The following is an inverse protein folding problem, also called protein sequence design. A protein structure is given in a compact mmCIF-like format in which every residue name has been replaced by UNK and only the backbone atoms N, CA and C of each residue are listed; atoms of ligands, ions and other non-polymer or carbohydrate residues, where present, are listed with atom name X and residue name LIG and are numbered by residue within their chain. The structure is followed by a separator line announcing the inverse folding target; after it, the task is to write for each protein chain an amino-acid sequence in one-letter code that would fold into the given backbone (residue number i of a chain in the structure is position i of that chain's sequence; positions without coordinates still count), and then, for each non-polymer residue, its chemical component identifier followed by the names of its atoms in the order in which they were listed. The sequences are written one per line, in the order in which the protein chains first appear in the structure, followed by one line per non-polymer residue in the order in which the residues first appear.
data_IF_268433010242
#
_entry.id   IF_268433010242
#
_cell.length_a   1.000
_cell.length_b   1.000
_cell.length_c   1.000
_cell.angle_alpha   90.00
_cell.angle_beta   90.00
_cell.angle_gamma   90.00
#
_symmetry.space_group_name_H-M   'P 1'
#
loop_
_entity.id
_entity.type
_entity.pdbx_description
1 polymer ?
#
# COMPACT_ATOMS: atom_id res chain seq x y z
N UNK A 1 0.17 11.28 -61.37
CA UNK A 1 -0.93 11.94 -60.80
C UNK A 1 -0.72 12.01 -59.27
N UNK A 2 -0.28 12.96 -58.78
CA UNK A 2 0.61 13.19 -56.86
C UNK A 2 -0.56 12.93 -56.30
N UNK A 3 -0.25 12.14 -55.24
CA UNK A 3 -1.04 12.53 -53.58
C UNK A 3 0.04 11.98 -52.75
N UNK A 4 1.31 12.91 -52.66
CA UNK A 4 2.33 13.70 -52.08
C UNK A 4 1.40 14.03 -50.61
N UNK A 5 1.20 13.77 -49.57
CA UNK A 5 -0.11 14.72 -48.54
C UNK A 5 -0.32 14.56 -47.46
N UNK A 6 0.35 14.04 -47.24
CA UNK A 6 0.28 13.30 -45.15
C UNK A 6 0.82 13.93 -44.15
N UNK A 7 1.90 14.52 -44.23
CA UNK A 7 2.92 15.25 -43.49
C UNK A 7 2.55 16.76 -42.87
N UNK A 8 2.05 17.54 -43.33
CA UNK A 8 1.73 19.08 -43.04
C UNK A 8 1.06 19.30 -42.03
N UNK A 9 -0.48 18.44 -42.07
CA UNK A 9 -1.70 18.51 -41.50
C UNK A 9 -1.42 18.38 -39.68
N UNK A 10 -0.27 17.18 -39.67
CA UNK A 10 -0.37 16.74 -38.62
C UNK A 10 0.93 17.56 -37.53
N UNK A 11 1.58 18.66 -38.01
CA UNK A 11 2.43 19.35 -37.61
C UNK A 11 1.69 20.49 -37.25
N UNK A 12 1.13 20.97 -38.04
CA UNK A 12 0.15 22.91 -37.84
C UNK A 12 -0.38 22.50 -36.92
N UNK A 13 -1.71 21.10 -36.68
CA UNK A 13 -2.74 20.73 -35.66
C UNK A 13 -2.26 20.69 -33.81
N UNK A 14 -0.22 20.12 -34.05
CA UNK A 14 0.13 19.97 -32.70
C UNK A 14 1.05 21.40 -32.74
N UNK A 15 1.10 22.24 -33.19
CA UNK A 15 1.65 23.56 -33.18
C UNK A 15 0.47 24.15 -32.83
N UNK A 16 -0.85 24.14 -33.30
CA UNK A 16 -2.19 24.67 -32.30
C UNK A 16 -2.59 24.60 -31.34
N UNK A 17 -2.33 22.69 -31.30
CA UNK A 17 -2.45 22.51 -29.78
C UNK A 17 -1.61 23.02 -28.67
N UNK A 18 0.24 22.81 -29.21
CA UNK A 18 1.40 23.23 -27.83
C UNK A 18 0.49 25.15 -27.87
N UNK A 19 0.32 25.79 -28.69
CA UNK A 19 -0.04 27.48 -28.19
C UNK A 19 -1.03 27.53 -27.58
N UNK A 20 -1.91 26.84 -27.46
CA UNK A 20 -3.20 26.98 -26.72
C UNK A 20 -3.14 25.95 -25.42
N UNK A 21 -2.10 24.74 -25.01
CA UNK A 21 -1.63 24.85 -23.48
C UNK A 21 -1.09 25.84 -23.21
N UNK A 22 0.28 26.67 -23.81
CA UNK A 22 1.23 28.00 -23.85
C UNK A 22 -0.36 28.38 -23.05
N UNK A 23 -1.15 29.27 -23.57
CA UNK A 23 -1.89 29.83 -23.56
C UNK A 23 -2.79 29.91 -22.33
N UNK A 24 -2.64 28.84 -21.95
CA UNK A 24 -3.66 28.35 -20.45
C UNK A 24 -2.00 28.54 -19.33
N UNK A 25 -1.09 28.07 -19.90
CA UNK A 25 -0.32 27.72 -19.16
C UNK A 25 0.56 29.44 -18.50
N UNK A 26 0.12 30.33 -19.47
CA UNK A 26 0.25 31.94 -19.22
C UNK A 26 -0.59 32.66 -18.20
N UNK A 27 -1.92 31.81 -17.95
CA UNK A 27 -2.62 32.47 -16.96
C UNK A 27 -2.53 31.71 -15.71
N UNK A 28 -1.74 31.00 -15.41
CA UNK A 28 -0.77 30.22 -14.51
C UNK A 28 -0.45 31.86 -13.07
N UNK A 29 0.24 32.50 -13.71
CA UNK A 29 1.43 33.72 -13.51
C UNK A 29 0.40 35.55 -13.50
N UNK A 30 -0.89 35.06 -14.43
CA UNK A 30 -1.48 36.66 -14.29
C UNK A 30 -3.04 36.38 -13.15
N UNK A 31 -3.38 34.95 -13.38
CA UNK A 31 -4.81 34.40 -12.97
C UNK A 31 -4.77 33.65 -11.44
N UNK A 32 -3.55 32.90 -11.31
CA UNK A 32 -3.54 32.31 -10.69
C UNK A 32 -4.17 30.83 -10.40
N UNK A 33 -3.09 29.82 -9.35
CA UNK A 33 -3.76 28.51 -9.78
C UNK A 33 -5.04 28.08 -9.86
N UNK A 34 -5.45 28.89 -8.37
CA UNK A 34 -6.96 28.34 -8.30
C UNK A 34 -8.13 28.41 -9.77
N UNK A 35 -7.61 29.85 -10.32
CA UNK A 35 -8.40 29.24 -12.04
C UNK A 35 -7.88 29.02 -13.03
N UNK A 36 -6.50 29.01 -12.84
CA UNK A 36 -5.89 28.50 -14.60
C UNK A 36 -5.65 26.91 -14.60
N UNK A 37 -5.55 25.91 -13.42
CA UNK A 37 -5.39 25.05 -13.34
C UNK A 37 -6.64 23.73 -13.75
N UNK A 38 -7.55 24.36 -13.40
CA UNK A 38 -8.85 23.13 -13.46
C UNK A 38 -8.77 22.56 -14.72
N UNK A 39 -9.29 23.71 -15.63
CA UNK A 39 -9.39 23.40 -17.29
C UNK A 39 -8.04 22.26 -17.87
N UNK A 40 -6.32 22.75 -17.08
CA UNK A 40 -5.65 21.87 -17.52
C UNK A 40 -5.39 20.30 -16.76
N UNK A 41 -6.22 20.39 -15.24
CA UNK A 41 -6.38 19.03 -14.96
C UNK A 41 -7.74 18.47 -15.63
N UNK A 42 -8.41 19.29 -16.40
CA UNK A 42 -9.88 18.55 -16.95
C UNK A 42 -9.17 17.69 -18.42
N UNK A 43 -8.70 18.86 -18.95
CA UNK A 43 -7.74 18.26 -20.10
C UNK A 43 -6.49 16.84 -19.59
N UNK A 44 -6.11 16.90 -19.00
CA UNK A 44 -5.48 15.44 -18.36
C UNK A 44 -6.28 14.22 -18.29
N UNK A 45 -7.11 14.26 -17.66
CA UNK A 45 -8.57 13.65 -17.40
C UNK A 45 -9.00 12.74 -18.88
N UNK A 46 -9.11 14.17 -19.78
CA UNK A 46 -10.12 13.43 -21.06
C UNK A 46 -8.73 12.76 -21.79
N UNK A 47 -7.23 12.86 -21.82
CA UNK A 47 -6.30 12.28 -22.55
C UNK A 47 -5.76 11.21 -21.58
N UNK A 48 -6.34 10.67 -20.98
CA UNK A 48 -6.03 9.54 -19.75
C UNK A 48 -5.66 8.13 -20.73
N UNK A 49 -6.39 7.73 -21.65
CA UNK A 49 -6.67 6.93 -22.48
C UNK A 49 -5.79 7.31 -23.94
N UNK A 50 -5.37 7.94 -23.82
CA UNK A 50 -4.95 8.66 -25.31
C UNK A 50 -3.64 7.98 -25.65
N UNK A 51 -3.61 7.53 -26.99
CA UNK A 51 -2.72 7.15 -27.84
C UNK A 51 -1.15 7.36 -27.18
N UNK A 52 -0.14 7.46 -27.07
CA UNK A 52 1.13 7.84 -26.58
C UNK A 52 2.04 9.00 -27.71
N UNK A 53 1.74 9.27 -28.68
CA UNK A 53 2.05 10.57 -29.26
C UNK A 53 1.24 11.31 -28.80
N UNK A 54 -0.26 11.35 -28.63
CA UNK A 54 -0.83 12.44 -28.13
C UNK A 54 -0.72 12.35 -26.72
N UNK A 55 0.01 12.07 -25.85
CA UNK A 55 0.38 11.64 -24.59
C UNK A 55 1.79 12.73 -24.46
N UNK A 56 2.85 12.36 -25.34
CA UNK A 56 4.11 13.78 -25.85
C UNK A 56 3.48 14.64 -26.05
N UNK A 57 2.92 15.51 -27.02
CA UNK A 57 2.65 16.16 -27.27
C UNK A 57 2.13 16.85 -25.96
N UNK A 58 1.14 16.56 -25.39
CA UNK A 58 0.90 17.73 -24.18
C UNK A 58 1.54 17.40 -22.79
N UNK A 59 2.29 16.28 -22.44
CA UNK A 59 3.62 16.29 -21.76
C UNK A 59 4.39 17.46 -22.34
N UNK A 60 4.78 17.69 -23.15
CA UNK A 60 5.96 19.14 -24.07
C UNK A 60 5.22 20.16 -23.78
N UNK A 61 3.66 20.28 -24.00
CA UNK A 61 3.24 21.35 -24.03
C UNK A 61 2.72 21.95 -22.79
N UNK A 62 2.53 21.48 -21.33
CA UNK A 62 2.15 21.34 -20.58
C UNK A 62 3.25 21.14 -19.17
N UNK A 63 5.02 21.46 -20.08
CA UNK A 63 5.98 21.02 -18.63
C UNK A 63 5.78 22.92 -18.22
N UNK A 64 6.30 23.75 -19.03
CA UNK A 64 6.18 25.13 -18.14
C UNK A 64 5.38 25.33 -17.58
N UNK A 65 3.75 24.83 -17.48
CA UNK A 65 2.85 24.91 -16.40
C UNK A 65 3.11 24.41 -15.47
N UNK A 66 3.69 23.20 -15.57
CA UNK A 66 3.90 21.60 -14.66
C UNK A 66 5.11 22.51 -13.72
N UNK A 67 5.99 23.06 -14.19
CA UNK A 67 7.30 23.75 -13.58
C UNK A 67 6.69 24.82 -12.58
N UNK A 68 5.83 25.96 -13.65
CA UNK A 68 5.66 26.99 -12.23
C UNK A 68 4.47 26.22 -11.42
N UNK A 69 3.50 25.96 -11.73
CA UNK A 69 2.85 24.86 -10.52
C UNK A 69 3.84 24.39 -9.14
N UNK A 70 4.90 23.79 -9.96
CA UNK A 70 5.51 23.16 -8.59
C UNK A 70 6.45 24.20 -8.01
N UNK A 71 6.56 25.41 -8.56
CA UNK A 71 7.37 26.67 -7.29
C UNK A 71 6.09 26.75 -6.92
N UNK A 72 4.84 27.22 -7.14
CA UNK A 72 4.00 27.86 -6.22
C UNK A 72 3.40 26.63 -5.41
N UNK A 73 3.65 24.94 -5.07
CA UNK A 73 3.41 24.67 -4.43
C UNK A 73 4.44 24.48 -2.79
N UNK A 74 5.38 25.27 -3.53
CA UNK A 74 6.55 25.58 -2.21
C UNK A 74 6.66 27.00 -1.89
N UNK A 75 5.50 27.56 -2.06
CA UNK A 75 5.14 29.14 -1.76
C UNK A 75 3.99 28.93 -0.83
N UNK A 76 4.02 29.41 0.22
CA UNK A 76 3.06 29.78 1.33
C UNK A 76 1.96 30.42 1.29
N UNK A 77 2.13 31.74 0.23
CA UNK A 77 1.55 32.57 -0.44
C UNK A 77 -0.11 31.83 -1.33
N UNK A 78 0.49 30.32 -2.11
CA UNK A 78 -0.71 29.63 -2.68
C UNK A 78 -1.32 28.59 -1.74
N UNK A 79 -0.95 28.41 -0.47
CA UNK A 79 -1.46 27.37 0.30
C UNK A 79 -3.60 27.60 0.27
N UNK A 80 -4.27 28.31 0.00
CA UNK A 80 -5.26 28.72 -0.60
C UNK A 80 -5.79 27.88 -1.86
N UNK A 81 -4.82 27.26 -2.41
CA UNK A 81 -4.66 26.93 -3.88
C UNK A 81 -3.69 25.75 -3.96
N UNK A 82 -3.81 24.65 -2.70
CA UNK A 82 -3.28 23.60 -2.48
C UNK A 82 -3.95 22.62 -3.32
N UNK A 83 -5.38 22.56 -2.87
CA UNK A 83 -5.75 21.38 -3.25
C UNK A 83 -5.66 21.34 -5.34
N UNK A 84 -5.91 22.29 -5.52
CA UNK A 84 -6.10 22.71 -7.69
C UNK A 84 -4.44 22.35 -7.49
N UNK A 85 -3.38 22.77 -7.07
CA UNK A 85 -1.98 22.45 -7.38
C UNK A 85 -2.16 21.07 -7.32
N UNK A 86 -2.54 20.10 -6.19
CA UNK A 86 -1.76 18.51 -5.98
C UNK A 86 -3.47 18.13 -6.93
N UNK A 87 -3.90 18.35 -6.98
CA UNK A 87 -5.09 17.69 -8.06
C UNK A 87 -4.65 17.50 -9.49
N UNK A 88 -4.29 18.69 -10.12
CA UNK A 88 -3.27 19.04 -11.28
C UNK A 88 -1.80 17.77 -11.28
N UNK A 89 -1.39 17.82 -10.41
CA UNK A 89 -0.09 17.11 -10.66
C UNK A 89 -0.38 15.23 -10.35
N UNK A 90 -1.43 15.16 -9.27
CA UNK A 90 -2.31 13.67 -9.28
C UNK A 90 -2.42 13.26 -11.05
N UNK A 91 -3.81 13.90 -11.63
CA UNK A 91 -3.93 14.28 -13.02
C UNK A 91 -2.82 14.04 -13.91
N UNK A 92 -1.45 14.97 -13.71
CA UNK A 92 -0.27 14.50 -14.48
C UNK A 92 0.25 13.57 -14.44
N UNK A 93 0.50 13.14 -13.56
CA UNK A 93 1.07 11.75 -12.82
C UNK A 93 0.42 10.52 -13.22
N UNK A 94 -0.77 10.65 -13.52
CA UNK A 94 -1.70 9.59 -13.36
C UNK A 94 -2.03 9.58 -15.34
N UNK A 95 -2.02 10.70 -15.95
CA UNK A 95 -1.97 10.40 -17.18
C UNK A 95 -0.61 10.48 -18.16
N UNK A 96 0.42 10.91 -17.66
CA UNK A 96 1.61 11.54 -18.38
C UNK A 96 3.06 10.87 -17.48
N UNK A 97 3.10 10.34 -16.98
CA UNK A 97 3.92 9.86 -16.01
C UNK A 97 5.26 9.75 -16.94
N UNK A 98 5.15 8.72 -17.66
CA UNK A 98 6.36 7.76 -17.70
C UNK A 98 6.55 8.51 -19.35
N UNK A 99 6.29 10.08 -19.58
CA UNK A 99 6.69 11.06 -20.36
C UNK A 99 7.07 12.66 -20.32
N UNK A 100 7.31 12.11 -18.38
CA UNK A 100 7.86 13.46 -18.14
C UNK A 100 9.31 13.39 -17.26
N UNK A 101 9.84 11.69 -18.11
CA UNK A 101 11.12 11.97 -17.80
C UNK A 101 12.25 12.35 -16.60
N UNK A 102 12.61 13.28 -16.40
CA UNK A 102 13.35 13.23 -15.19
C UNK A 102 13.04 14.53 -14.14
N UNK A 103 11.83 15.50 -14.99
CA UNK A 103 10.88 16.19 -14.11
C UNK A 103 9.80 15.34 -13.12
N UNK A 104 9.72 14.12 -13.63
CA UNK A 104 9.09 13.36 -12.16
C UNK A 104 10.16 13.17 -11.12
N UNK A 105 10.97 13.00 -11.13
CA UNK A 105 11.89 12.36 -9.69
C UNK A 105 12.02 14.09 -9.21
N UNK A 106 12.49 14.99 -9.83
CA UNK A 106 12.31 16.62 -9.50
C UNK A 106 11.31 17.17 -8.53
N UNK A 107 9.80 16.47 -8.82
CA UNK A 107 8.48 16.95 -8.60
C UNK A 107 8.20 16.19 -7.33
N UNK A 108 8.58 14.86 -7.24
CA UNK A 108 9.03 13.84 -5.92
C UNK A 108 9.91 13.78 -5.04
N UNK A 109 10.76 14.46 -5.31
CA UNK A 109 11.67 15.19 -4.29
C UNK A 109 10.93 15.85 -3.58
N UNK A 110 10.17 16.95 -4.24
CA UNK A 110 9.51 18.58 -3.74
C UNK A 110 8.45 17.87 -2.89
N UNK A 111 7.54 16.87 -3.39
CA UNK A 111 6.18 16.39 -2.90
C UNK A 111 6.52 15.89 -1.47
N UNK A 112 8.07 15.20 -1.34
CA UNK A 112 8.65 14.32 -0.48
C UNK A 112 8.63 15.75 0.52
N UNK A 113 9.07 16.17 0.38
CA UNK A 113 9.41 17.73 0.86
C UNK A 113 8.40 18.88 1.93
N UNK A 114 7.31 19.10 0.97
CA UNK A 114 6.60 19.79 1.13
C UNK A 114 5.29 18.40 1.87
N UNK A 115 5.04 17.27 2.05
CA UNK A 115 4.66 16.72 3.09
C UNK A 115 4.97 16.63 4.07
N UNK A 116 6.18 16.75 4.66
CA UNK A 116 7.20 16.60 6.02
C UNK A 116 7.17 18.37 6.56
N UNK A 117 6.52 19.33 5.66
CA UNK A 117 6.31 20.49 6.44
C UNK A 117 4.85 20.59 6.94
N UNK A 118 4.06 19.51 6.45
CA UNK A 118 2.67 20.03 7.11
C UNK A 118 1.63 20.58 6.03
N UNK A 119 0.71 20.86 5.96
CA UNK A 119 -0.35 20.74 5.07
C UNK A 119 -1.89 20.30 5.32
N UNK A 120 -2.97 20.19 4.36
CA UNK A 120 -4.04 19.50 4.25
C UNK A 120 -4.05 18.24 4.43
N UNK A 121 -4.89 17.63 4.92
CA UNK A 121 -5.13 16.18 4.67
C UNK A 121 -5.32 15.54 3.57
N UNK A 122 -6.18 16.47 2.60
CA UNK A 122 -6.12 16.30 0.98
C UNK A 122 -5.20 16.61 0.73
N UNK A 123 -4.35 17.47 0.82
CA UNK A 123 -3.61 18.07 -0.43
C UNK A 123 -2.15 16.60 0.10
N UNK A 124 -2.45 16.50 1.33
CA UNK A 124 -1.25 15.24 1.57
C UNK A 124 -1.43 13.85 0.96
N UNK A 125 -2.96 13.46 0.99
CA UNK A 125 -3.50 12.26 0.47
C UNK A 125 -2.80 11.99 -1.44
N UNK A 126 -3.22 13.20 -2.10
CA UNK A 126 -2.67 13.46 -3.62
C UNK A 126 -1.13 13.38 -3.44
N UNK A 127 -0.57 13.63 -2.31
CA UNK A 127 0.94 13.80 -2.70
C UNK A 127 1.44 12.54 -2.76
N UNK A 128 0.94 11.86 -1.92
CA UNK A 128 1.05 10.70 -1.14
C UNK A 128 0.85 9.61 -2.50
N UNK A 129 -0.16 10.30 -2.86
CA UNK A 129 -0.36 9.07 -4.57
C UNK A 129 0.39 9.16 -5.50
N UNK A 130 0.97 10.46 -5.57
CA UNK A 130 2.05 11.22 -6.60
C UNK A 130 3.12 9.89 -6.57
N UNK A 131 3.71 10.42 -5.30
CA UNK A 131 4.54 9.45 -5.03
C UNK A 131 4.83 7.80 -5.00
N UNK A 132 3.43 7.36 -4.53
CA UNK A 132 3.16 5.88 -4.99
C UNK A 132 2.86 5.77 -6.63
N UNK A 133 2.88 6.67 -7.58
CA UNK A 133 2.39 6.27 -8.68
C UNK A 133 4.32 6.27 -9.06
N UNK A 134 5.23 7.10 -8.29
CA UNK A 134 6.53 7.30 -9.06
C UNK A 134 7.44 5.90 -8.56
N UNK A 135 6.96 5.17 -7.44
CA UNK A 135 7.22 4.31 -6.89
C UNK A 135 6.84 2.80 -7.73
N UNK A 136 6.01 3.25 -8.14
CA UNK A 136 5.58 2.30 -9.53
C UNK A 136 5.87 2.22 -10.37
N UNK A 137 6.05 3.48 -11.12
CA UNK A 137 6.86 3.29 -12.92
C UNK A 137 8.43 3.18 -12.75
N UNK A 138 9.02 3.69 -11.72
CA UNK A 138 10.52 3.26 -11.51
C UNK A 138 11.81 3.53 -12.79
N UNK A 139 12.96 3.71 -11.84
CA UNK A 139 13.88 4.07 -12.42
C UNK A 139 15.04 4.65 -10.95
N UNK A 140 15.95 4.13 -11.51
CA UNK A 140 17.28 3.97 -10.05
C UNK A 140 17.32 5.50 -9.35
N UNK A 141 16.68 6.12 -9.63
CA UNK A 141 16.72 7.16 -8.40
C UNK A 141 15.59 7.79 -7.27
N UNK A 142 14.70 6.87 -7.08
CA UNK A 142 14.06 7.02 -6.00
C UNK A 142 14.46 6.77 -4.49
N UNK A 143 14.10 7.53 -4.13
CA UNK A 143 14.54 7.33 -2.29
C UNK A 143 13.29 7.08 -1.64
N UNK A 144 13.53 5.82 -2.06
CA UNK A 144 12.81 4.46 -0.59
C UNK A 144 13.43 4.97 0.73
N UNK A 145 14.15 5.25 0.98
CA UNK A 145 14.27 5.69 2.26
C UNK A 145 13.47 6.42 3.46
N UNK A 146 13.52 7.72 2.29
CA UNK A 146 13.02 9.14 1.95
C UNK A 146 11.15 8.84 2.42
N UNK A 147 11.28 8.05 1.20
CA UNK A 147 9.56 7.16 1.40
C UNK A 147 8.77 6.80 2.76
N UNK A 148 9.89 5.78 2.91
CA UNK A 148 9.86 4.99 4.14
C UNK A 148 9.81 6.09 5.54
N UNK A 149 10.26 7.27 5.84
CA UNK A 149 10.75 8.15 6.99
C UNK A 149 9.45 9.20 6.67
N UNK A 150 8.84 9.30 5.47
CA UNK A 150 8.27 10.10 5.45
C UNK A 150 6.82 9.09 6.33
N UNK A 151 6.86 8.05 5.60
CA UNK A 151 5.23 7.13 5.95
C UNK A 151 5.20 7.46 7.29
N UNK A 152 6.53 7.04 7.96
CA UNK A 152 6.56 6.56 9.44
C UNK A 152 6.24 7.35 10.46
N UNK A 153 6.74 8.93 10.04
CA UNK A 153 7.17 9.86 10.93
C UNK A 153 6.29 11.50 10.97
N UNK A 154 5.26 11.21 9.13
CA UNK A 154 4.64 12.20 9.08
C UNK A 154 2.86 11.59 8.29
N UNK A 155 3.26 10.68 7.86
CA UNK A 155 2.01 10.58 6.92
C UNK A 155 0.92 9.29 8.16
N UNK A 156 1.43 7.93 8.46
CA UNK A 156 0.99 6.92 9.21
C UNK A 156 0.67 7.96 10.40
N UNK A 157 1.22 8.63 11.12
CA UNK A 157 0.42 9.07 12.41
C UNK A 157 -1.19 10.27 12.43
N UNK A 158 -0.85 10.49 10.90
CA UNK A 158 -2.31 11.40 11.10
C UNK A 158 -3.11 10.75 9.63
N UNK A 159 -2.97 9.11 9.27
CA UNK A 159 -3.87 8.22 9.49
C UNK A 159 -4.62 7.74 10.34
N UNK A 160 -5.33 8.79 10.73
CA UNK A 160 -6.73 8.36 11.61
C UNK A 160 -7.81 7.45 11.35
N UNK A 161 -9.19 7.16 11.91
CA UNK A 161 -10.29 7.23 11.74
C UNK A 161 -11.05 8.06 11.27
N UNK A 162 -10.56 9.09 11.33
CA UNK A 162 -11.18 9.79 10.92
C UNK A 162 -10.55 10.44 9.64
N UNK A 163 -10.01 10.10 9.03
CA UNK A 163 -9.03 10.34 7.56
C UNK A 163 -9.10 9.32 6.86
N UNK A 164 -10.25 8.59 6.56
CA UNK A 164 -9.51 7.24 6.21
C UNK A 164 -9.19 7.13 4.46
N UNK A 165 -9.43 8.19 3.32
CA UNK A 165 -8.77 8.33 2.30
C UNK A 165 -6.98 8.35 2.73
N UNK A 166 -6.63 9.20 3.13
CA UNK A 166 -5.41 10.06 3.56
C UNK A 166 -4.84 8.29 4.02
N UNK A 167 -5.25 7.23 4.95
CA UNK A 167 -4.91 5.88 5.53
C UNK A 167 -4.81 5.02 4.46
N UNK A 168 -5.87 4.99 3.67
CA UNK A 168 -6.01 4.25 2.06
C UNK A 168 -4.49 4.37 1.26
N UNK A 169 -4.37 5.88 1.29
CA UNK A 169 -3.17 6.09 0.31
C UNK A 169 -1.68 5.93 0.60
N UNK A 170 -1.82 5.96 2.39
CA UNK A 170 -0.52 5.83 3.10
C UNK A 170 -0.11 4.31 2.93
N UNK A 171 -1.38 3.41 3.13
CA UNK A 171 -1.14 1.97 3.36
C UNK A 171 -0.66 1.39 1.48
N UNK A 172 -2.01 2.11 0.55
CA UNK A 172 -1.08 1.51 -1.27
C UNK A 172 0.15 2.27 -1.13
N UNK A 173 0.39 3.66 -0.47
CA UNK A 173 2.27 3.59 -0.77
C UNK A 173 3.00 2.59 -0.27
N UNK A 174 2.71 2.40 1.24
CA UNK A 174 3.17 1.54 1.49
C UNK A 174 3.54 0.10 1.14
N UNK A 175 2.50 -0.54 0.20
CA UNK A 175 1.76 -2.01 -0.43
C UNK A 175 3.57 -1.57 -1.62
N UNK A 176 3.21 -0.50 -2.36
CA UNK A 176 3.75 -0.10 -3.86
C UNK A 176 5.69 -0.02 -3.48
N UNK A 177 5.73 0.10 -2.16
CA UNK A 177 6.95 0.07 -1.62
C UNK A 177 7.54 -1.04 -1.31
N UNK A 178 6.72 -2.19 -0.49
CA UNK A 178 6.70 -3.33 -0.37
C UNK A 178 7.22 -4.13 -1.84
N UNK A 179 6.04 -4.29 -2.85
CA UNK A 179 6.00 -4.76 -3.95
C UNK A 179 6.51 -4.69 -5.01
N UNK A 180 7.08 -3.36 -5.60
CA UNK A 180 7.52 -2.66 -6.26
C UNK A 180 9.27 -2.49 -5.88
N UNK A 181 9.03 -2.69 -4.62
CA UNK A 181 11.10 -2.09 -4.05
C UNK A 181 11.27 -3.59 -3.40
N UNK A 182 10.73 -4.53 -3.36
CA UNK A 182 11.05 -5.54 -2.48
C UNK A 182 12.93 -5.54 -2.09
N UNK A 183 13.78 -5.67 -3.36
CA UNK A 183 15.12 -5.44 -3.53
C UNK A 183 15.94 -4.65 -2.78
N UNK A 184 15.14 -3.45 -2.09
CA UNK A 184 15.73 -2.18 -1.83
C UNK A 184 16.27 -3.18 -0.15
N UNK A 185 15.20 -4.21 0.70
CA UNK A 185 16.03 -4.53 1.50
C UNK A 185 16.92 -5.59 1.79
N UNK A 186 17.05 -6.08 0.50
CA UNK A 186 18.13 -6.80 0.95
C UNK A 186 19.34 -6.23 -0.64
N UNK A 187 20.26 -5.57 -0.28
CA UNK A 187 21.03 -5.38 -1.26
C UNK A 187 22.15 -6.24 -1.60
N UNK A 188 23.02 -6.35 -2.49
CA UNK A 188 23.76 -7.19 -2.63
C UNK A 188 25.74 -6.96 -1.72
N UNK A 189 25.52 -5.76 -1.91
CA UNK A 189 26.84 -5.01 -1.01
C UNK A 189 25.95 -3.47 -0.66
N UNK A 190 26.46 -4.26 1.18
CA UNK A 190 26.04 -3.39 2.35
C UNK A 190 26.93 -3.45 3.40
N UNK A 191 27.36 -2.29 4.00
CA UNK A 191 27.58 -2.63 5.15
C UNK A 191 26.69 -3.43 6.32
N UNK A 192 27.36 -3.78 7.59
CA UNK A 192 26.61 -4.59 8.64
C UNK A 192 25.72 -3.67 9.15
N UNK A 193 25.76 -2.50 9.04
CA UNK A 193 25.08 -1.49 9.99
C UNK A 193 23.91 -1.17 8.85
N UNK A 194 24.05 -0.73 7.82
CA UNK A 194 23.19 -0.51 6.59
C UNK A 194 22.15 -1.79 6.47
N UNK A 195 22.47 -3.08 6.76
CA UNK A 195 21.92 -4.31 6.39
C UNK A 195 20.64 -4.67 8.10
N UNK A 196 21.01 -3.95 9.08
CA UNK A 196 20.63 -3.85 9.96
C UNK A 196 19.19 -2.70 10.30
N UNK A 197 19.67 -1.28 9.84
CA UNK A 197 19.10 -0.57 9.56
C UNK A 197 17.66 -0.93 8.66
N UNK A 198 18.33 -1.42 7.34
CA UNK A 198 17.38 -1.86 6.04
C UNK A 198 15.95 -3.02 6.59
N UNK A 199 16.44 -3.47 7.80
CA UNK A 199 15.95 -4.49 8.41
C UNK A 199 15.26 -4.37 9.18
N UNK A 200 15.11 -3.24 10.29
CA UNK A 200 14.55 -2.59 11.13
C UNK A 200 13.35 -1.66 9.70
N UNK A 201 13.62 -1.16 9.14
CA UNK A 201 12.82 -0.63 8.32
C UNK A 201 11.88 -1.29 7.79
N UNK A 202 12.13 -2.69 7.51
CA UNK A 202 11.36 -3.42 6.84
C UNK A 202 10.32 -3.97 8.10
N UNK A 203 10.80 -4.30 9.05
CA UNK A 203 10.22 -4.94 10.32
C UNK A 203 9.25 -3.62 10.73
N UNK A 204 9.44 -2.51 10.87
CA UNK A 204 8.45 -1.68 10.83
C UNK A 204 7.02 -1.00 9.95
N UNK A 205 7.84 -1.70 8.63
CA UNK A 205 6.82 -1.93 7.61
C UNK A 205 5.68 -2.88 7.68
N UNK A 206 6.23 -3.76 8.25
CA UNK A 206 5.49 -4.95 8.19
C UNK A 206 4.28 -4.81 9.65
N UNK A 207 5.07 -4.47 10.60
CA UNK A 207 4.20 -4.03 12.08
C UNK A 207 2.95 -3.27 11.48
N UNK A 208 3.23 -1.79 10.69
CA UNK A 208 2.63 -0.67 10.18
C UNK A 208 1.49 -1.48 9.67
N UNK A 209 1.50 -2.32 8.38
CA UNK A 209 0.97 -3.80 7.86
C UNK A 209 -0.24 -4.56 8.87
N UNK A 210 0.64 -4.85 10.03
CA UNK A 210 -0.43 -5.97 11.10
C UNK A 210 -0.99 -4.69 11.85
N UNK A 211 -0.86 -3.30 12.58
CA UNK A 211 -1.86 -3.00 12.79
C UNK A 211 -3.12 -1.95 11.80
N UNK A 212 -2.75 -2.52 10.64
CA UNK A 212 -3.39 -1.78 9.78
C UNK A 212 -4.96 -2.79 9.41
N UNK A 213 -4.60 -4.35 9.79
CA UNK A 213 -5.52 -5.09 9.99
C UNK A 213 -6.82 -5.04 11.12
N UNK A 214 -6.10 -4.09 11.97
CA UNK A 214 -6.61 -4.01 13.08
C UNK A 214 -7.58 -2.51 12.99
N UNK A 215 -7.27 -2.41 12.05
CA UNK A 215 -8.54 -0.86 11.51
C UNK A 215 -9.75 -1.25 11.05
N UNK A 216 -10.79 -0.60 11.85
CA UNK A 216 -12.06 -0.29 10.78
C UNK A 216 -13.02 -0.03 9.90
N UNK A 217 -11.78 -0.29 8.81
CA UNK A 217 -12.23 0.07 7.21
C UNK A 217 -11.52 -1.61 6.35
N UNK A 218 -12.80 -2.21 5.40
CA UNK A 218 -12.74 -3.34 4.77
C UNK A 218 -12.30 -2.97 3.75
N UNK A 219 -12.17 -1.50 3.28
CA UNK A 219 -11.35 -1.34 1.94
C UNK A 219 -9.78 -1.70 2.19
N UNK A 220 -9.13 -1.01 3.58
CA UNK A 220 -8.20 -1.08 4.08
C UNK A 220 -7.71 -2.73 4.11
N UNK A 221 -8.36 -3.24 4.89
CA UNK A 221 -7.95 -4.77 5.42
C UNK A 221 -8.23 -5.32 3.96
N UNK A 222 -8.83 -5.42 3.03
CA UNK A 222 -8.40 -6.22 1.69
C UNK A 222 -7.32 -5.67 1.01
N UNK A 223 -6.96 -4.35 1.01
CA UNK A 223 -6.20 -3.79 0.48
C UNK A 223 -4.61 -4.87 1.33
N UNK A 224 -4.78 -4.59 2.37
CA UNK A 224 -3.59 -5.20 2.94
C UNK A 224 -3.35 -6.88 3.09
N UNK A 225 -4.64 -7.81 3.12
CA UNK A 225 -4.62 -8.72 2.74
C UNK A 225 -3.93 -9.28 1.28
N UNK A 226 -4.60 -8.40 0.19
CA UNK A 226 -4.42 -8.32 -1.22
C UNK A 226 -2.82 -8.12 -1.53
N UNK A 227 -2.20 -7.21 -0.15
CA UNK A 227 -0.78 -6.85 -0.39
C UNK A 227 0.28 -7.91 0.43
N UNK A 228 -0.26 -8.92 1.39
CA UNK A 228 0.33 -9.91 1.62
C UNK A 228 0.45 -11.14 0.86
N UNK A 229 -0.72 -11.23 0.01
CA UNK A 229 -0.63 -12.33 -1.12
C UNK A 229 -0.02 -12.00 -2.17
N UNK A 230 0.38 -10.47 -2.43
CA UNK A 230 0.55 -10.63 -3.47
C UNK A 230 3.01 -10.46 -3.02
N UNK A 231 3.01 -10.32 -1.92
CA UNK A 231 4.13 -10.34 -1.14
C UNK A 231 5.08 -12.17 -0.85
N UNK A 232 3.51 -12.64 -0.73
CA UNK A 232 3.46 -14.73 -0.36
C UNK A 232 4.02 -14.69 -2.17
N UNK A 233 3.34 -14.16 -2.94
CA UNK A 233 3.34 -14.61 -4.71
C UNK A 233 4.18 -14.10 -5.13
N UNK A 234 4.74 -13.15 -5.10
CA UNK A 234 6.32 -12.78 -5.95
C UNK A 234 7.56 -12.98 -4.79
N UNK A 235 7.74 -12.48 -3.38
CA UNK A 235 8.47 -12.86 -2.54
C UNK A 235 8.43 -13.77 -1.63
N UNK A 236 7.95 -15.14 -1.77
CA UNK A 236 7.56 -16.25 -1.30
C UNK A 236 7.99 -15.71 0.61
N UNK A 237 7.34 -14.34 0.97
CA UNK A 237 7.22 -13.92 1.96
C UNK A 237 6.81 -14.83 3.45
N UNK A 238 6.09 -15.66 2.88
CA UNK A 238 5.74 -17.42 4.45
C UNK A 238 6.63 -18.17 4.15
N UNK A 239 7.32 -18.46 2.96
CA UNK A 239 8.10 -19.72 2.59
C UNK A 239 9.53 -19.81 2.94
N UNK A 240 10.00 -20.82 3.95
CA UNK A 240 11.43 -21.02 4.14
C UNK A 240 11.96 -21.32 3.19
N UNK A 241 12.38 -20.24 2.11
CA UNK A 241 13.67 -21.31 0.83
C UNK A 241 15.04 -21.10 1.98
N UNK A 242 15.57 -22.36 2.13
CA UNK A 242 16.34 -23.03 2.32
C UNK A 242 16.80 -23.08 0.29
N UNK A 243 17.33 -22.63 0.41
CA UNK A 243 18.15 -22.83 -1.16
C UNK A 243 19.62 -22.95 -1.26
N UNK A 244 19.70 -23.82 -0.64
CA UNK A 244 21.10 -24.35 -0.69
C UNK A 244 21.90 -24.51 -2.11
N UNK A 245 22.22 -23.30 -2.64
CA UNK A 245 22.75 -23.32 -2.97
C UNK A 245 24.44 -22.33 -2.78
N UNK A 246 25.84 -23.57 -2.86
CA UNK A 246 26.09 -23.24 -2.22
C UNK A 246 27.32 -21.63 -2.05
N UNK A 247 27.99 -21.21 -1.11
CA UNK A 247 29.15 -19.99 -0.91
C UNK A 247 28.47 -18.49 -0.83
N UNK A 248 27.25 -18.40 -0.48
CA UNK A 248 26.77 -16.82 0.13
C UNK A 248 25.79 -17.02 1.38
N UNK A 249 26.11 -17.63 2.31
CA UNK A 249 24.52 -18.29 3.04
C UNK A 249 25.35 -18.28 4.84
N UNK A 250 25.30 -16.78 5.20
CA UNK A 250 25.39 -16.30 6.83
C UNK A 250 24.17 -15.59 6.82
N UNK A 251 24.03 -14.51 5.53
CA UNK A 251 23.33 -13.38 5.94
C UNK A 251 22.29 -12.93 5.57
N UNK A 252 21.99 -14.28 4.48
CA UNK A 252 20.48 -14.17 4.24
C UNK A 252 19.35 -15.27 4.45
N UNK A 253 19.86 -16.17 5.29
CA UNK A 253 19.29 -16.96 5.98
C UNK A 253 18.56 -16.56 7.35
N UNK A 254 18.94 -15.47 7.54
CA UNK A 254 18.60 -14.89 8.92
C UNK A 254 16.57 -14.00 9.03
N UNK A 255 16.20 -13.94 7.20
CA UNK A 255 15.20 -12.37 6.94
C UNK A 255 13.83 -13.34 6.44
N UNK A 256 13.97 -14.56 5.91
CA UNK A 256 12.91 -15.32 5.79
C UNK A 256 12.27 -15.74 7.25
N UNK A 257 13.15 -15.64 7.92
CA UNK A 257 12.97 -16.25 9.56
C UNK A 257 11.75 -15.32 10.37
N UNK A 258 12.55 -13.54 9.93
CA UNK A 258 11.98 -12.75 10.86
C UNK A 258 10.34 -12.96 10.63
N UNK A 259 9.57 -12.96 9.41
CA UNK A 259 8.45 -13.09 9.45
C UNK A 259 7.52 -13.98 9.89
N UNK A 260 8.33 -15.39 9.88
CA UNK A 260 7.90 -16.36 10.31
C UNK A 260 8.08 -16.81 12.00
N UNK A 261 8.76 -16.00 12.70
CA UNK A 261 9.36 -15.80 13.77
C UNK A 261 8.75 -15.07 14.82
N UNK A 262 8.52 -13.87 14.43
CA UNK A 262 7.84 -12.66 14.35
C UNK A 262 6.88 -12.36 14.56
N UNK A 263 6.35 -12.74 13.54
CA UNK A 263 5.07 -12.33 12.76
C UNK A 263 4.06 -12.66 12.46
N UNK A 264 4.54 -13.92 11.77
CA UNK A 264 3.21 -15.37 11.11
C UNK A 264 2.21 -15.22 12.37
N UNK A 265 2.42 -15.86 13.96
CA UNK A 265 1.72 -15.79 14.80
C UNK A 265 0.97 -14.75 15.01
N UNK A 266 1.36 -13.96 14.72
CA UNK A 266 0.42 -12.05 15.31
C UNK A 266 -0.66 -11.91 14.52
N UNK A 267 -0.35 -12.45 13.34
CA UNK A 267 -1.07 -12.12 11.86
C UNK A 267 -2.20 -13.22 11.72
N UNK A 268 -1.44 -14.61 12.19
CA UNK A 268 -2.84 -15.31 12.18
C UNK A 268 -3.97 -15.01 12.99
N UNK A 269 -3.71 -15.05 14.25
CA UNK A 269 -4.37 -14.72 15.58
C UNK A 269 -5.34 -13.27 15.15
N UNK A 270 -4.59 -12.00 14.67
CA UNK A 270 -5.80 -11.29 13.99
C UNK A 270 -6.84 -11.27 12.98
N UNK A 271 -6.32 -12.03 12.32
CA UNK A 271 -7.08 -12.69 10.89
C UNK A 271 -7.87 -13.69 11.65
N UNK A 272 -7.42 -15.10 12.40
CA UNK A 272 -8.64 -15.37 13.61
C UNK A 272 -9.76 -14.62 14.57
N UNK A 273 -8.96 -14.15 15.19
CA UNK A 273 -9.79 -12.70 15.84
C UNK A 273 -11.12 -12.13 15.34
N UNK A 274 -10.27 -11.74 13.95
CA UNK A 274 -11.48 -10.86 13.00
C UNK A 274 -13.04 -11.65 12.79
N UNK A 275 -12.19 -12.99 12.37
CA UNK A 275 -13.54 -14.15 12.10
C UNK A 275 -14.70 -14.72 13.33
N UNK A 276 -13.72 -14.38 14.76
CA UNK A 276 -14.84 -14.42 15.97
C UNK A 276 -15.86 -13.17 16.18
N UNK A 277 -15.28 -11.93 16.15
CA UNK A 277 -15.68 -10.63 16.42
C UNK A 277 -17.23 -10.58 15.51
N UNK A 278 -17.07 -11.37 14.00
CA UNK A 278 -17.99 -10.60 12.98
C UNK A 278 -18.14 -9.38 12.87
N UNK A 279 -19.25 -8.77 12.15
CA UNK A 279 -19.60 -7.04 11.80
C UNK A 279 -18.70 -7.01 10.24
N UNK A 280 -18.10 -5.94 10.30
CA UNK A 280 -17.62 -5.67 8.96
C UNK A 280 -16.78 -6.38 8.44
N UNK A 281 -15.80 -7.37 9.36
CA UNK A 281 -14.88 -7.92 8.99
C UNK A 281 -15.45 -9.61 8.50
N UNK A 282 -16.85 -10.06 8.62
CA UNK A 282 -17.84 -11.11 8.22
C UNK A 282 -17.61 -10.12 6.19
N UNK A 283 -17.74 -9.35 5.97
CA UNK A 283 -17.52 -9.11 4.74
C UNK A 283 -16.33 -8.87 3.83
N UNK A 284 -15.32 -9.24 4.14
CA UNK A 284 -14.41 -9.96 3.63
C UNK A 284 -13.67 -10.91 4.11
N UNK A 285 -14.86 -12.20 4.38
CA UNK A 285 -14.66 -13.92 5.39
C UNK A 285 -13.77 -14.63 4.02
N UNK A 286 -14.33 -14.10 3.12
CA UNK A 286 -13.29 -15.18 2.00
C UNK A 286 -12.05 -14.81 1.35
N UNK A 287 -11.62 -13.71 1.97
CA UNK A 287 -10.50 -12.96 1.63
C UNK A 287 -9.51 -13.34 2.56
N UNK A 288 -9.98 -13.19 3.96
CA UNK A 288 -9.11 -13.73 5.17
C UNK A 288 -9.21 -14.87 5.52
N UNK A 289 -10.16 -15.75 4.99
CA UNK A 289 -9.98 -17.43 5.30
C UNK A 289 -8.92 -17.83 3.71
N UNK A 290 -8.70 -17.24 2.45
CA UNK A 290 -8.16 -17.73 1.77
C UNK A 290 -6.74 -17.22 2.35
N UNK A 291 -6.35 -15.89 3.24
CA UNK A 291 -5.20 -15.62 3.64
C UNK A 291 -4.65 -16.11 4.96
N UNK A 292 -5.21 -16.92 6.01
CA UNK A 292 -4.74 -17.57 7.11
C UNK A 292 -4.82 -18.87 6.32
N UNK A 293 -5.36 -19.62 4.99
CA UNK A 293 -5.08 -21.09 4.55
C UNK A 293 -3.78 -20.72 3.77
N UNK A 294 -3.47 -19.39 3.31
CA UNK A 294 -2.38 -19.07 2.57
C UNK A 294 -1.01 -19.24 3.34
N UNK A 295 -1.16 -18.86 4.65
CA UNK A 295 -0.67 -18.64 6.05
C UNK A 295 -0.03 -20.03 6.71
N UNK A 296 -1.08 -20.85 6.61
CA UNK A 296 -1.19 -22.05 7.26
C UNK A 296 -0.49 -23.22 6.63
N UNK A 297 -0.78 -22.93 5.20
CA UNK A 297 -0.23 -23.99 3.85
C UNK A 297 1.57 -23.90 4.34
N UNK A 298 2.00 -23.00 4.89
CA UNK A 298 3.85 -23.23 5.13
C UNK A 298 4.10 -24.35 5.94
N UNK A 299 3.15 -24.48 7.04
CA UNK A 299 3.69 -25.40 8.24
C UNK A 299 1.96 -25.56 9.22
N UNK A 300 1.29 -26.41 8.13
CA UNK A 300 -0.10 -27.51 8.89
C UNK A 300 0.31 -27.98 9.98
N UNK A 301 1.44 -28.59 10.34
CA UNK A 301 1.78 -29.17 11.56
C UNK A 301 2.37 -28.47 12.94
N UNK A 302 2.79 -27.72 12.12
CA UNK A 302 3.02 -26.22 13.59
C UNK A 302 1.69 -25.63 13.73
N UNK A 303 1.29 -25.26 12.37
CA UNK A 303 -0.43 -24.83 13.04
C UNK A 303 -1.06 -25.56 13.65
N UNK A 304 -1.27 -26.64 13.82
CA UNK A 304 -2.47 -27.33 14.61
C UNK A 304 -1.77 -27.54 16.03
N UNK A 305 -0.08 -27.83 16.13
CA UNK A 305 -0.03 -28.70 17.28
C UNK A 305 0.83 -27.46 18.20
N UNK A 306 1.18 -26.23 17.34
CA UNK A 306 1.38 -25.03 18.45
C UNK A 306 0.70 -24.15 18.50
N UNK A 307 0.22 -23.45 17.10
CA UNK A 307 0.00 -22.25 17.38
C UNK A 307 -1.79 -22.43 17.64
N UNK A 308 -2.42 -23.23 16.89
CA UNK A 308 -3.65 -23.32 17.29
C UNK A 308 -3.85 -23.31 19.17
N UNK A 309 -3.37 -24.45 19.57
CA UNK A 309 -3.79 -24.35 21.23
C UNK A 309 -3.08 -23.20 21.77
N UNK A 310 -2.32 -22.53 21.66
CA UNK A 310 -1.87 -21.44 21.82
C UNK A 310 -2.66 -20.34 22.06
N UNK A 311 -3.17 -19.78 20.80
CA UNK A 311 -4.06 -19.23 20.43
C UNK A 311 -5.42 -19.54 21.20
N UNK A 312 -6.05 -20.35 21.22
CA UNK A 312 -7.16 -20.87 22.09
C UNK A 312 -6.73 -20.88 23.48
N UNK A 313 -6.09 -20.88 24.28
CA UNK A 313 -5.70 -20.42 25.85
C UNK A 313 -5.46 -19.01 25.75
N UNK A 314 -5.25 -18.14 24.75
CA UNK A 314 -4.91 -16.45 24.93
C UNK A 314 -5.93 -15.94 24.73
N UNK A 315 -7.43 -16.74 24.78
CA UNK A 315 -8.64 -15.98 24.28
C UNK A 315 -9.64 -15.68 25.47
N UNK A 316 -10.04 -14.92 25.95
CA UNK A 316 -10.58 -15.02 27.11
C UNK A 316 -12.12 -15.68 27.19
N UNK A 317 -12.57 -15.84 27.88
CA UNK A 317 -13.94 -16.47 28.17
C UNK A 317 -14.52 -18.19 27.99
N UNK A 318 -13.03 -18.59 27.44
CA UNK A 318 -12.91 -20.28 27.36
C UNK A 318 -12.44 -21.00 28.45
N UNK A 319 -13.23 -22.09 28.67
CA UNK A 319 -12.55 -22.70 29.70
C UNK A 319 -11.33 -24.10 29.56
N UNK A 320 -10.90 -24.71 30.10
CA UNK A 320 -9.59 -25.28 29.67
C UNK A 320 -10.32 -26.56 29.02
N UNK A 321 -11.24 -27.21 29.34
CA UNK A 321 -11.99 -28.29 28.70
C UNK A 321 -12.55 -28.16 27.06
N UNK A 322 -13.25 -27.00 27.34
CA UNK A 322 -13.45 -26.36 25.76
C UNK A 322 -11.71 -25.93 24.88
N UNK A 323 -10.81 -25.53 25.51
CA UNK A 323 -10.10 -24.98 24.95
C UNK A 323 -9.13 -26.46 24.25
N UNK A 324 -9.51 -27.66 24.98
CA UNK A 324 -8.52 -28.77 24.45
C UNK A 324 -9.73 -29.42 23.51
N UNK A 325 -10.97 -29.64 23.66
CA UNK A 325 -11.64 -29.76 22.44
C UNK A 325 -11.19 -28.77 21.23
N UNK A 326 -11.20 -27.75 21.59
CA UNK A 326 -11.64 -27.38 19.98
C UNK A 326 -9.73 -27.10 19.44
N UNK A 327 -9.11 -27.33 20.21
CA UNK A 327 -7.31 -27.86 20.11
C UNK A 327 -7.60 -28.81 18.57
N UNK A 328 -8.63 -30.04 18.74
CA UNK A 328 -8.30 -30.94 18.36
C UNK A 328 -8.74 -30.84 16.86
N UNK A 329 -8.39 -29.61 15.92
CA UNK A 329 -8.31 -29.80 14.68
C UNK A 329 -8.42 -30.43 13.89
N UNK A 330 -9.00 -30.92 12.69
CA UNK A 330 -8.72 -31.71 11.40
C UNK A 330 -7.78 -31.41 10.77
N UNK A 331 -7.11 -32.70 10.22
CA UNK A 331 -5.56 -32.87 9.56
C UNK A 331 -5.90 -32.05 7.89
N UNK A 332 -6.96 -31.80 7.83
CA UNK A 332 -7.26 -31.53 6.43
C UNK A 332 -6.68 -30.41 5.72
N UNK A 333 -6.25 -30.38 4.46
CA UNK A 333 -5.12 -29.26 4.49
C UNK A 333 -5.62 -28.42 2.74
N UNK A 334 -7.05 -29.44 1.80
CA UNK A 334 -7.59 -28.45 0.73
C UNK A 334 -8.10 -27.45 1.58
N UNK A 335 -7.91 -26.46 0.56
CA UNK A 335 -8.56 -25.02 0.71
C UNK A 335 -10.09 -24.91 1.30
N UNK A 336 -11.08 -25.18 0.38
CA UNK A 336 -12.66 -25.64 1.03
C UNK A 336 -12.55 -26.79 2.23
N UNK A 337 -12.11 -27.50 2.61
CA UNK A 337 -12.52 -28.26 4.10
C UNK A 337 -11.72 -27.47 5.12
N UNK A 338 -10.69 -26.89 4.63
CA UNK A 338 -9.66 -25.65 5.59
C UNK A 338 -10.58 -24.68 6.17
N UNK A 339 -11.34 -24.07 4.89
CA UNK A 339 -12.10 -23.08 5.47
C UNK A 339 -13.10 -23.33 6.08
N UNK A 340 -13.77 -24.82 5.97
CA UNK A 340 -14.72 -24.92 6.53
C UNK A 340 -14.56 -25.04 8.04
N UNK A 341 -13.34 -26.20 8.51
CA UNK A 341 -13.11 -26.82 9.51
C UNK A 341 -12.22 -25.10 10.54
N UNK A 342 -11.84 -23.95 10.01
CA UNK A 342 -11.87 -22.98 10.38
C UNK A 342 -13.34 -21.83 11.03
N UNK A 343 -13.86 -22.09 9.93
CA UNK A 343 -15.62 -21.41 10.14
C UNK A 343 -16.09 -21.68 11.66
N UNK A 344 -16.23 -23.45 11.28
CA UNK A 344 -16.95 -23.79 12.48
C UNK A 344 -16.52 -23.88 13.81
N UNK A 345 -14.68 -24.20 13.66
CA UNK A 345 -14.17 -23.67 15.09
C UNK A 345 -14.55 -22.08 15.44
N UNK A 346 -14.40 -21.11 14.41
CA UNK A 346 -14.88 -19.81 15.23
C UNK A 346 -16.01 -19.26 15.95
N UNK A 347 -17.00 -20.07 14.51
CA UNK A 347 -18.44 -20.64 15.27
C UNK A 347 -18.67 -21.12 16.84
N UNK A 348 -17.83 -22.04 16.87
CA UNK A 348 -17.85 -22.67 18.48
C UNK A 348 -17.67 -21.91 19.33
N UNK A 349 -16.16 -21.19 19.14
CA UNK A 349 -15.46 -20.16 20.33
C UNK A 349 -16.37 -19.77 20.60
N UNK A 350 -17.44 -18.81 19.12
CA UNK A 350 -18.46 -17.73 20.15
C UNK A 350 -19.68 -18.52 20.28
N UNK A 351 -19.69 -19.30 20.16
CA UNK A 351 -21.36 -20.51 21.24
C UNK A 351 -20.35 -20.57 22.38
N UNK A 352 -19.11 -20.96 23.09
CA UNK A 352 -18.50 -21.22 24.38
C UNK A 352 -18.64 -20.04 24.72
N UNK A 353 -18.24 -19.00 24.38
CA UNK A 353 -17.87 -17.46 24.84
C UNK A 353 -19.43 -16.97 25.67
N UNK A 354 -20.36 -16.91 24.29
CA UNK A 354 -21.63 -16.83 24.85
C UNK A 354 -22.30 -17.47 25.97
N UNK A 355 -21.85 -18.65 25.57
CA UNK A 355 -22.57 -19.75 27.18
C UNK A 355 -21.83 -19.25 28.33
N UNK A 356 -20.26 -18.93 28.35
CA UNK A 356 -19.75 -18.53 29.20
C UNK A 356 -19.83 -17.49 30.22
N UNK A 357 -20.51 -15.99 29.20
CA UNK A 357 -21.51 -15.29 29.62
C UNK A 357 -22.62 -15.10 30.27
N UNK A 358 -23.29 -16.13 29.98
CA UNK A 358 -24.73 -16.13 30.27
C UNK A 358 -24.31 -16.76 31.86
N UNK A 359 -23.62 -17.71 32.26
CA UNK A 359 -23.39 -18.66 33.39
C UNK A 359 -23.37 -17.54 34.35
N UNK A 360 -24.28 -17.81 35.44
CA UNK A 360 -24.61 -16.70 36.47
C UNK A 360 -22.97 -16.85 37.14
N UNK A 361 -22.25 -16.26 37.78
CA UNK A 361 -21.40 -16.20 38.73
C UNK A 361 -21.65 -16.69 40.43
N UNK A 362 -22.34 -17.82 40.14
CA UNK A 362 -22.93 -18.65 41.15
C UNK A 362 -22.39 -20.09 41.44
N UNK A 363 -20.90 -20.21 41.08
CA UNK A 363 -20.05 -21.33 41.60
C UNK A 363 -18.54 -21.06 41.38
N UNK A 364 -18.14 -20.19 42.42
CA UNK A 364 -17.20 -20.22 42.77
C UNK A 364 -17.58 -19.89 44.76
N UNK A 365 -17.29 -20.81 45.32
CA UNK A 365 -17.05 -21.10 46.60
C UNK A 365 -16.27 -22.24 46.89
#
# INVERSE_FOLDING_TARGET
LSLRGGGAAGGVAGGAARALIGAWGAALTTQGPAQALPPLTALLHAFSDAPTQAKKMIAEGIQSSAETALRMLCEPTFAAAEAEITDFFLALFTALLPQLGNFAYTAIDVFLEVAQRGGGESGLERLVECVRLGIEAGGGGMLVRSVLTLLQRHVLPRATVDSPDLARAAYRLLASVLIHRWRYFFPAKCTEAESAARTDELRAALAALGRALLQPDIELLKLNIDTLDALNSKCKLYHKVLLTTHYFREKCTLRHVMFRTEFLGEFLSVLLLGLAEGGWRALARDEVTAALHSMALVDFPAFRAAFLPHFLASLPGLAPDHQRHLAHFPPDTDLPTFTQNIQRLMNDVNCYRAYSSLAPTSMSS
#
